data_IF_214995113875
#
_entry.id   IF_214995113875
#
_cell.length_a   1.000
_cell.length_b   1.000
_cell.length_c   1.000
_cell.angle_alpha   90.00
_cell.angle_beta   90.00
_cell.angle_gamma   90.00
#
_symmetry.space_group_name_H-M   'P 1'
#
loop_
_entity.id
_entity.type
_entity.pdbx_description
1 polymer ?
#
# COMPACT_ATOMS: atom_id res chain seq x y z
N UNK A 1 -24.69 -8.27 4.11
CA UNK A 1 -25.50 -7.60 4.81
C UNK A 1 -24.93 -6.39 6.01
N UNK A 2 -26.32 -6.34 5.96
CA UNK A 2 -26.01 -4.45 6.79
C UNK A 2 -26.47 -4.88 8.26
N UNK A 3 -26.07 -3.92 8.89
CA UNK A 3 -25.77 -3.78 10.52
C UNK A 3 -25.57 -2.87 10.68
N UNK A 4 -27.01 -1.71 11.50
CA UNK A 4 -26.52 -0.36 11.51
C UNK A 4 -26.90 0.69 10.40
N UNK A 5 -25.47 1.27 10.21
CA UNK A 5 -25.13 1.66 8.56
C UNK A 5 -24.00 1.28 7.96
N UNK A 6 -23.58 -0.08 8.57
CA UNK A 6 -22.68 -0.33 7.91
C UNK A 6 -22.95 -2.01 7.15
N UNK A 7 -22.35 -1.71 5.97
CA UNK A 7 -22.52 -2.61 4.67
C UNK A 7 -21.38 -3.57 4.63
N UNK A 8 -21.19 -4.62 4.91
CA UNK A 8 -20.93 -5.87 4.72
C UNK A 8 -20.84 -6.56 3.48
N UNK A 9 -19.76 -6.83 2.93
CA UNK A 9 -19.85 -7.15 1.47
C UNK A 9 -18.38 -7.81 1.49
N UNK A 10 -18.46 -10.05 1.39
CA UNK A 10 -17.57 -10.46 1.03
C UNK A 10 -17.81 -11.90 0.05
N UNK A 11 -16.95 -12.32 0.00
CA UNK A 11 -17.10 -12.97 -1.22
C UNK A 11 -18.04 -14.83 -0.74
N UNK A 12 -17.63 -14.60 0.82
CA UNK A 12 -18.32 -16.03 1.33
C UNK A 12 -19.19 -15.63 2.68
N UNK A 13 -20.38 -16.39 2.74
CA UNK A 13 -21.12 -15.97 4.14
C UNK A 13 -19.88 -16.02 5.43
N UNK A 14 -19.26 -17.32 5.41
CA UNK A 14 -18.46 -17.36 6.26
C UNK A 14 -17.60 -16.03 6.94
N UNK A 15 -17.04 -15.57 5.61
CA UNK A 15 -16.51 -14.34 5.72
C UNK A 15 -17.02 -13.23 6.57
N UNK A 16 -18.74 -12.94 5.57
CA UNK A 16 -19.57 -11.96 6.46
C UNK A 16 -19.86 -12.30 7.69
N UNK A 17 -19.80 -13.44 8.17
CA UNK A 17 -20.27 -13.71 9.57
C UNK A 17 -19.22 -13.44 10.60
N UNK A 18 -18.05 -13.83 9.90
CA UNK A 18 -16.60 -13.63 10.60
C UNK A 18 -16.21 -12.13 10.99
N UNK A 19 -16.65 -11.21 9.99
CA UNK A 19 -16.74 -9.77 10.03
C UNK A 19 -17.87 -9.21 10.97
N UNK A 20 -19.10 -9.72 10.78
CA UNK A 20 -20.26 -9.65 11.98
C UNK A 20 -19.74 -9.90 13.43
N UNK A 21 -19.16 -11.32 13.95
CA UNK A 21 -18.52 -11.32 14.70
C UNK A 21 -17.53 -10.73 15.73
N UNK A 22 -16.54 -10.62 14.58
CA UNK A 22 -15.66 -9.49 14.89
C UNK A 22 -16.10 -7.91 15.26
N UNK A 23 -16.98 -7.30 14.98
CA UNK A 23 -17.46 -6.38 15.08
C UNK A 23 -18.20 -6.28 16.39
N UNK A 24 -19.19 -7.67 16.54
CA UNK A 24 -19.98 -7.59 17.72
C UNK A 24 -19.03 -7.64 19.03
N UNK A 25 -17.73 -9.00 19.21
CA UNK A 25 -16.87 -9.24 19.94
C UNK A 25 -15.76 -7.90 20.02
N UNK A 26 -16.08 -6.56 19.29
CA UNK A 26 -15.04 -5.24 19.36
C UNK A 26 -13.43 -6.20 19.05
N UNK A 27 -13.36 -7.02 18.30
CA UNK A 27 -11.92 -7.52 17.43
C UNK A 27 -11.90 -6.81 16.44
N UNK A 28 -11.52 -5.47 16.37
CA UNK A 28 -11.63 -5.03 15.00
C UNK A 28 -10.06 -5.08 14.43
N UNK A 29 -9.81 -4.91 13.60
CA UNK A 29 -8.46 -4.87 12.65
C UNK A 29 -7.20 -3.94 13.50
N UNK A 30 -8.36 -2.89 14.14
CA UNK A 30 -7.52 -1.59 14.60
C UNK A 30 -7.26 -2.03 15.55
N UNK A 31 -7.94 -3.04 16.61
CA UNK A 31 -8.05 -3.55 18.57
C UNK A 31 -6.35 -4.16 18.35
N UNK A 32 -6.50 -5.18 17.08
CA UNK A 32 -5.42 -5.98 16.93
C UNK A 32 -3.87 -5.81 16.31
N UNK A 33 -3.85 -4.43 15.24
CA UNK A 33 -2.71 -4.13 14.42
C UNK A 33 -2.28 -2.90 14.84
N UNK A 34 -1.43 -2.73 15.77
CA UNK A 34 -0.79 -1.99 15.67
C UNK A 34 -0.10 -0.49 14.48
N UNK A 35 0.17 -1.59 13.32
CA UNK A 35 0.57 -1.16 11.89
C UNK A 35 -0.68 -0.73 11.23
N UNK A 36 -2.25 -0.92 11.43
CA UNK A 36 -3.04 -0.21 10.59
C UNK A 36 -3.47 0.95 11.23
N UNK A 37 -3.30 0.74 12.76
CA UNK A 37 -3.65 1.99 13.57
C UNK A 37 -2.50 3.17 13.20
N UNK A 38 -1.72 2.80 12.49
CA UNK A 38 -0.39 4.04 12.15
C UNK A 38 -0.85 4.66 10.97
N UNK A 39 -1.77 3.63 9.50
CA UNK A 39 -2.24 4.27 8.55
C UNK A 39 -3.92 4.59 8.35
N UNK A 40 -4.61 4.58 9.42
CA UNK A 40 -5.60 4.28 9.45
C UNK A 40 -5.91 6.26 9.22
N UNK A 41 -6.97 6.43 8.32
CA UNK A 41 -7.15 7.87 8.07
C UNK A 41 -7.21 8.87 9.21
N UNK A 42 -6.40 10.26 8.38
CA UNK A 42 -6.26 10.94 9.34
C UNK A 42 -7.54 12.33 9.30
N UNK A 43 -8.01 12.19 7.91
CA UNK A 43 -9.15 13.01 7.80
C UNK A 43 -10.73 12.02 7.81
N UNK A 44 -11.56 12.82 8.73
CA UNK A 44 -13.11 12.91 8.65
C UNK A 44 -13.42 12.72 7.74
N UNK A 45 -13.66 14.16 6.87
CA UNK A 45 -14.48 14.07 5.88
C UNK A 45 -14.37 13.91 4.82
N UNK A 46 -13.98 12.71 4.36
CA UNK A 46 -13.52 12.04 3.22
C UNK A 46 -14.40 10.94 2.88
N UNK A 47 -15.16 11.05 1.10
CA UNK A 47 -16.01 10.05 1.13
C UNK A 47 -15.53 8.43 1.04
N UNK A 48 -14.61 8.18 1.01
CA UNK A 48 -14.17 6.45 1.13
C UNK A 48 -12.50 6.62 1.83
N UNK A 49 -11.92 5.47 2.49
CA UNK A 49 -11.06 5.43 3.04
C UNK A 49 -10.98 4.10 2.25
N UNK A 50 -9.33 3.67 1.84
CA UNK A 50 -9.17 2.63 0.88
C UNK A 50 -7.78 2.00 2.09
N UNK A 51 -7.89 0.72 2.58
CA UNK A 51 -6.96 0.32 3.19
C UNK A 51 -6.11 -1.32 2.59
N UNK A 52 -5.07 -1.06 2.38
CA UNK A 52 -4.49 -2.23 1.61
C UNK A 52 -3.30 -3.09 2.40
N UNK A 53 -3.61 -4.55 2.82
CA UNK A 53 -2.92 -5.61 3.51
C UNK A 53 -2.13 -6.18 2.87
N UNK A 54 -0.57 -5.67 2.51
CA UNK A 54 -0.46 -6.50 1.11
C UNK A 54 0.26 -7.69 1.70
N UNK A 55 0.32 -8.38 2.50
CA UNK A 55 -0.02 -10.11 2.87
C UNK A 55 -0.91 -10.66 2.71
N UNK A 56 -1.90 -9.75 2.39
CA UNK A 56 -3.18 -10.49 2.28
C UNK A 56 -3.65 -10.28 0.71
N UNK A 57 -3.35 -9.46 -0.19
CA UNK A 57 -3.25 -9.05 -1.41
C UNK A 57 -3.53 -10.36 -2.00
N UNK A 58 -2.25 -11.36 -2.22
CA UNK A 58 -2.06 -12.22 -2.72
C UNK A 58 -3.13 -13.07 -2.57
N UNK A 59 -3.99 -13.45 -1.70
CA UNK A 59 -5.06 -14.33 -1.30
C UNK A 59 -6.14 -14.15 -2.12
N UNK A 60 -6.39 -12.45 -2.19
CA UNK A 60 -7.75 -11.62 -3.15
C UNK A 60 -7.22 -11.86 -4.75
N UNK A 61 -5.75 -11.87 -5.08
CA UNK A 61 -5.34 -12.02 -5.98
C UNK A 61 -5.66 -13.09 -6.86
N UNK A 62 -5.24 -14.40 -6.08
CA UNK A 62 -5.68 -15.60 -6.83
C UNK A 62 -7.12 -15.54 -6.60
N UNK A 63 -7.98 -15.26 -6.43
CA UNK A 63 -9.50 -15.20 -7.00
C UNK A 63 -9.56 -14.84 -7.89
N UNK A 64 -8.74 -13.97 -8.79
CA UNK A 64 -9.15 -13.31 -10.15
C UNK A 64 -8.18 -13.49 -11.16
N UNK A 65 -7.15 -14.26 -10.55
CA UNK A 65 -5.64 -14.34 -11.78
C UNK A 65 -5.62 -15.67 -11.77
N UNK A 66 -4.72 -16.46 -12.55
CA UNK A 66 -4.77 -17.81 -12.74
C UNK A 66 -3.33 -17.43 -12.08
N UNK A 67 -2.62 -19.01 -11.82
CA UNK A 67 -1.63 -19.18 -10.98
C UNK A 67 -0.11 -18.70 -11.72
N UNK A 68 -0.17 -18.59 -13.19
CA UNK A 68 1.09 -18.03 -13.48
C UNK A 68 0.95 -16.65 -13.42
N UNK A 69 0.09 -16.12 -13.33
CA UNK A 69 -0.24 -14.51 -13.37
C UNK A 69 0.02 -14.41 -11.79
N UNK A 70 -0.43 -14.91 -10.90
CA UNK A 70 0.09 -14.42 -9.62
C UNK A 70 0.94 -14.96 -9.39
N UNK A 71 1.71 -15.84 -9.92
CA UNK A 71 3.37 -16.22 -9.37
C UNK A 71 4.55 -14.90 -9.71
N UNK A 72 3.90 -14.18 -10.92
CA UNK A 72 4.93 -12.80 -11.82
C UNK A 72 4.64 -11.99 -10.58
N UNK A 73 3.20 -11.69 -9.95
CA UNK A 73 3.35 -10.97 -8.66
C UNK A 73 3.34 -10.92 -7.56
N UNK A 74 4.23 -12.51 -7.01
CA UNK A 74 4.12 -12.80 -5.57
C UNK A 74 4.97 -11.46 -4.68
N UNK A 75 5.83 -10.88 -5.44
CA UNK A 75 6.31 -10.07 -4.58
C UNK A 75 5.83 -8.70 -4.37
N UNK A 76 4.32 -8.26 -4.46
CA UNK A 76 3.68 -7.42 -3.94
C UNK A 76 3.45 -7.32 -2.49
N UNK A 77 3.84 -8.18 -1.90
CA UNK A 77 3.70 -8.82 -0.15
C UNK A 77 4.87 -8.04 0.19
N UNK A 78 6.11 -7.75 -0.67
CA UNK A 78 7.24 -7.10 -0.67
C UNK A 78 7.48 -5.65 -0.22
N UNK A 79 5.76 -5.27 -0.77
CA UNK A 79 5.85 -3.68 -1.29
C UNK A 79 6.06 -2.86 -0.11
N UNK A 80 5.25 -3.48 1.10
CA UNK A 80 4.55 -2.37 2.41
C UNK A 80 3.82 -3.81 3.38
N UNK A 81 3.92 -3.25 4.73
CA UNK A 81 3.05 -3.96 5.85
C UNK A 81 1.27 -3.35 5.18
N UNK A 82 1.40 -2.45 5.35
CA UNK A 82 0.11 -1.12 5.29
C UNK A 82 -0.01 -0.53 4.10
N UNK A 83 -0.93 -0.32 3.76
CA UNK A 83 -0.98 1.31 3.23
C UNK A 83 -2.92 1.80 3.72
N UNK A 84 -2.76 2.93 3.76
CA UNK A 84 -3.93 3.36 4.35
C UNK A 84 -4.29 5.24 3.10
N UNK A 85 -5.46 4.80 2.55
CA UNK A 85 -5.33 6.12 1.24
C UNK A 85 -6.87 6.84 2.12
N UNK A 86 -6.51 8.03 1.96
CA UNK A 86 -8.05 8.75 2.20
C UNK A 86 -7.96 9.49 0.28
N UNK A 87 -9.64 9.08 0.19
CA UNK A 87 -9.80 9.47 -0.94
C UNK A 87 -10.72 10.71 -0.96
N UNK A 88 -10.19 11.48 -1.89
CA UNK A 88 -11.15 12.90 -2.17
C UNK A 88 -11.49 12.95 -3.65
N UNK A 89 -12.72 13.82 -3.95
CA UNK A 89 -13.40 13.44 -4.87
C UNK A 89 -13.07 15.22 -5.49
N UNK A 90 -12.73 16.00 -6.59
CA UNK A 90 -12.66 17.39 -6.77
C UNK A 90 -13.94 17.71 -7.53
N UNK A 91 -14.13 18.84 -7.86
CA UNK A 91 -15.48 19.21 -8.73
C UNK A 91 -15.03 19.13 -10.44
N UNK A 92 -13.84 19.29 -10.86
CA UNK A 92 -13.71 18.80 -11.96
C UNK A 92 -13.97 17.03 -12.33
N UNK A 93 -14.24 16.54 -11.12
CA UNK A 93 -14.03 15.00 -11.63
C UNK A 93 -12.91 14.08 -11.07
N UNK A 94 -11.61 14.84 -10.66
CA UNK A 94 -10.74 14.06 -10.79
C UNK A 94 -10.63 13.77 -9.06
N UNK A 95 -10.13 12.57 -9.05
CA UNK A 95 -10.07 11.63 -7.59
C UNK A 95 -8.26 11.81 -7.21
N UNK A 96 -8.19 11.87 -5.87
CA UNK A 96 -6.94 12.28 -5.34
C UNK A 96 -6.73 11.32 -4.24
N UNK A 97 -5.54 10.45 -4.23
CA UNK A 97 -5.65 9.47 -3.08
C UNK A 97 -4.49 10.00 -2.76
N UNK A 98 -4.80 10.44 -1.12
CA UNK A 98 -3.26 10.36 -0.25
C UNK A 98 -3.38 9.61 1.35
N UNK A 99 -2.29 9.97 1.59
CA UNK A 99 -2.18 8.36 2.52
C UNK A 99 -0.57 7.97 2.86
N UNK A 100 -0.35 7.13 3.59
CA UNK A 100 0.39 6.73 4.72
C UNK A 100 0.63 5.10 4.33
N UNK A 101 2.10 4.95 4.00
CA UNK A 101 2.51 3.58 3.45
C UNK A 101 3.62 3.16 4.98
N UNK A 102 3.27 2.49 5.58
CA UNK A 102 3.48 1.62 6.57
C UNK A 102 4.22 0.12 6.36
N UNK A 103 5.67 -0.16 6.53
CA UNK A 103 6.29 -1.03 6.73
C UNK A 103 6.46 -1.89 7.67
N UNK A 104 6.84 -2.91 7.45
CA UNK A 104 7.11 -3.94 9.14
C UNK A 104 8.59 -3.70 9.67
N UNK A 105 7.83 -3.59 10.55
CA UNK A 105 9.44 -3.26 11.88
C UNK A 105 10.08 -4.69 11.59
N UNK A 106 9.86 -5.76 11.55
CA UNK A 106 10.63 -7.21 11.99
C UNK A 106 11.09 -7.19 10.53
N UNK A 107 10.63 -6.89 9.15
CA UNK A 107 11.07 -7.54 7.96
C UNK A 107 11.20 -6.34 7.82
N UNK A 108 11.68 -5.05 7.71
CA UNK A 108 11.86 -3.91 7.58
C UNK A 108 12.69 -3.88 6.46
N UNK A 109 13.47 -4.38 6.18
CA UNK A 109 14.99 -4.75 5.49
C UNK A 109 14.69 -5.33 4.16
N UNK A 110 13.59 -5.95 3.57
CA UNK A 110 13.49 -7.15 2.30
C UNK A 110 11.71 -6.52 2.04
N UNK A 111 11.38 -5.09 2.53
CA UNK A 111 10.26 -4.54 1.59
C UNK A 111 10.58 -3.25 0.90
N UNK A 112 9.93 -2.89 -0.17
CA UNK A 112 10.48 -1.87 -1.29
C UNK A 112 10.23 -0.69 -0.38
N UNK A 113 9.42 0.07 0.07
CA UNK A 113 9.18 1.12 0.62
C UNK A 113 10.13 1.93 1.78
N UNK A 114 11.22 1.21 2.25
CA UNK A 114 12.13 0.86 3.19
C UNK A 114 13.52 1.61 2.24
N UNK A 115 13.32 1.64 1.33
CA UNK A 115 14.56 2.66 0.40
C UNK A 115 14.42 3.71 0.23
N UNK A 116 13.07 4.59 0.63
CA UNK A 116 12.80 5.87 1.11
C UNK A 116 12.68 6.25 2.19
N UNK A 117 13.15 5.28 3.48
CA UNK A 117 13.43 5.69 4.98
C UNK A 117 14.34 6.83 4.71
N UNK A 118 14.62 8.00 5.92
CA UNK A 118 15.07 8.79 5.90
C UNK A 118 15.08 10.25 5.26
N UNK A 119 13.98 9.47 3.98
CA UNK A 119 14.06 11.30 2.83
C UNK A 119 12.99 11.72 3.82
N UNK A 120 13.22 13.51 3.33
CA UNK A 120 12.52 14.59 3.37
C UNK A 120 11.41 14.79 2.77
N UNK A 121 10.55 15.35 2.93
CA UNK A 121 9.34 15.82 1.56
C UNK A 121 10.24 16.91 0.87
N UNK A 122 10.32 16.86 -0.69
CA UNK A 122 10.90 17.91 -1.37
C UNK A 122 9.89 18.11 -2.65
N UNK A 123 9.50 19.78 -2.76
CA UNK A 123 9.24 19.91 -4.33
C UNK A 123 9.58 19.62 -5.43
N UNK A 124 8.98 18.89 -6.17
CA UNK A 124 9.56 19.03 -7.30
C UNK A 124 9.18 19.29 -8.44
N UNK A 125 9.03 19.96 -9.88
CA UNK A 125 8.44 20.51 -10.82
C UNK A 125 8.65 19.50 -11.64
N UNK A 126 7.83 18.45 -11.32
CA UNK A 126 7.96 17.12 -12.50
C UNK A 126 6.87 17.36 -13.64
N UNK A 127 6.18 18.17 -13.89
CA UNK A 127 5.16 18.48 -14.75
C UNK A 127 5.77 19.30 -15.65
N UNK A 128 6.95 20.02 -15.48
CA UNK A 128 7.96 20.75 -16.88
C UNK A 128 8.59 19.85 -17.47
N UNK A 129 8.82 18.50 -17.43
CA UNK A 129 9.37 17.71 -17.77
C UNK A 129 8.69 16.54 -18.49
N UNK A 130 7.61 16.59 -18.13
CA UNK A 130 6.56 15.59 -18.58
C UNK A 130 5.98 15.29 -20.17
N UNK A 131 6.27 14.82 -20.84
CA UNK A 131 6.17 14.73 -21.99
C UNK A 131 4.47 14.64 -22.51
N UNK A 132 3.89 15.65 -23.19
CA UNK A 132 2.65 15.77 -23.17
C UNK A 132 1.65 14.73 -23.73
N UNK A 133 2.51 13.46 -24.16
CA UNK A 133 1.76 12.18 -24.97
C UNK A 133 2.06 11.52 -23.72
N UNK A 134 2.68 11.20 -22.78
CA UNK A 134 2.81 10.50 -21.39
C UNK A 134 1.18 10.23 -20.89
N UNK A 135 0.88 8.59 -21.00
CA UNK A 135 -0.49 8.38 -20.87
C UNK A 135 -0.33 7.77 -19.11
N UNK A 136 0.65 7.86 -18.80
CA UNK A 136 0.90 7.06 -17.54
C UNK A 136 2.82 7.81 -16.79
N UNK A 137 2.42 8.45 -15.71
CA UNK A 137 3.66 9.31 -15.37
C UNK A 137 3.67 8.88 -13.77
N UNK A 138 5.00 8.15 -13.13
CA UNK A 138 5.53 7.74 -11.64
C UNK A 138 6.53 8.83 -11.90
N UNK A 139 6.88 9.78 -10.42
CA UNK A 139 7.64 10.79 -10.25
C UNK A 139 7.57 10.14 -8.56
N UNK A 140 9.40 10.53 -8.37
CA UNK A 140 9.93 10.06 -7.03
C UNK A 140 10.96 11.22 -6.53
N UNK A 141 10.87 12.14 -5.67
CA UNK A 141 11.75 13.45 -5.14
C UNK A 141 12.46 12.60 -3.97
N UNK A 142 13.53 12.63 -4.45
CA UNK A 142 14.85 12.70 -3.60
C UNK A 142 15.43 13.45 -2.77
N UNK A 143 15.45 13.28 -1.73
CA UNK A 143 16.01 14.58 -0.80
C UNK A 143 17.59 14.15 -0.54
N UNK A 144 18.17 13.06 -0.28
CA UNK A 144 19.48 12.55 -0.12
C UNK A 144 19.55 11.29 -0.68
N UNK A 145 20.28 11.43 -1.76
CA UNK A 145 20.90 10.68 -3.37
C UNK A 145 21.71 9.61 -2.32
N UNK A 146 22.66 9.71 -1.76
CA UNK A 146 23.53 8.61 -0.77
C UNK A 146 22.96 8.04 0.21
N UNK A 147 21.87 8.55 0.96
CA UNK A 147 20.73 7.58 1.25
C UNK A 147 20.36 6.69 1.04
N UNK A 148 19.11 7.42 -0.23
CA UNK A 148 18.54 6.56 -1.05
C UNK A 148 19.21 5.23 -1.85
N UNK A 149 20.45 5.44 -2.34
CA UNK A 149 21.26 4.19 -2.71
C UNK A 149 21.56 3.51 -2.18
N UNK A 150 22.16 3.64 -0.98
CA UNK A 150 22.18 2.80 0.35
C UNK A 150 21.27 1.62 0.53
N UNK A 151 20.26 2.56 1.08
CA UNK A 151 18.78 2.01 1.19
C UNK A 151 18.47 1.29 0.15
N UNK A 152 18.56 1.52 -1.20
CA UNK A 152 18.32 0.71 -2.60
C UNK A 152 19.37 -0.38 -2.28
N UNK A 153 20.81 -0.30 -2.66
CA UNK A 153 21.20 -1.36 -2.91
C UNK A 153 21.35 -2.67 -1.85
N UNK A 154 20.65 -2.15 -0.22
CA UNK A 154 20.26 -2.86 0.86
C UNK A 154 19.28 -3.67 0.87
N UNK A 155 18.21 -3.15 -0.23
CA UNK A 155 17.41 -3.96 -0.85
C UNK A 155 17.20 -4.75 -1.33
N UNK A 156 18.01 -4.71 -2.91
CA UNK A 156 18.21 -5.58 -3.90
C UNK A 156 19.23 -6.77 -2.83
N UNK A 157 20.44 -6.60 -2.31
CA UNK A 157 21.30 -7.71 -1.53
C UNK A 157 19.96 -8.65 -0.69
N UNK A 158 19.20 -8.08 0.04
CA UNK A 158 18.20 -9.04 0.96
C UNK A 158 17.31 -9.68 0.07
N UNK A 159 16.97 -9.19 -1.12
CA UNK A 159 15.68 -9.73 -2.15
C UNK A 159 16.42 -10.75 -3.22
N UNK A 160 17.85 -10.91 -3.23
CA UNK A 160 19.24 -11.59 -3.98
C UNK A 160 18.89 -11.52 -5.49
N UNK A 161 18.56 -9.88 -5.57
CA UNK A 161 18.45 -8.90 -6.89
C UNK A 161 19.74 -9.07 -7.33
N UNK A 162 20.63 -8.84 -6.26
CA UNK A 162 22.19 -8.34 -6.56
C UNK A 162 22.74 -8.52 -8.11
N UNK A 163 22.70 -9.99 -8.14
CA UNK A 163 23.22 -10.84 -8.66
C UNK A 163 22.79 -10.53 -10.21
N UNK A 164 21.56 -9.95 -10.62
CA UNK A 164 20.88 -9.80 -11.23
C UNK A 164 21.30 -8.42 -12.65
N UNK A 165 21.92 -7.61 -11.46
CA UNK A 165 22.08 -6.47 -11.90
C UNK A 165 23.57 -5.66 -12.44
N UNK A 166 24.49 -7.02 -12.00
CA UNK A 166 25.84 -6.80 -11.88
C UNK A 166 26.68 -6.99 -13.44
N UNK A 167 25.39 -7.52 -14.14
CA UNK A 167 26.09 -8.36 -15.49
C UNK A 167 25.65 -7.03 -16.28
#
# INVERSE_FOLDING_TARGET
>A
SMYGNTLIIAKSKVSVESGLKGFLDKKSVESVSSDFRKVKAHYSDVPAHVYFHYDRMMQIARLFWSDDVASRYKNITKVASWTGLDMSLKKNGSIRLNGFVRTDSINYESEYFNIFNGQKSVRGSITSVMPSTANHFVAMCISNKELFRKNYEGYLERNSYFNSYSN
#
